data_IF_333959748087
#
_entry.id   IF_333959748087
#
_cell.length_a   1.000
_cell.length_b   1.000
_cell.length_c   1.000
_cell.angle_alpha   90.00
_cell.angle_beta   90.00
_cell.angle_gamma   90.00
#
_symmetry.space_group_name_H-M   'P 1'
#
loop_
_entity.id
_entity.type
_entity.pdbx_description
1 polymer ?
#
# COMPACT_ATOMS: atom_id res chain seq x y z
N UNK A 1 15.52 25.55 33.10
CA UNK A 1 14.71 24.67 33.64
C UNK A 1 13.81 25.28 32.86
N UNK A 2 13.48 24.67 31.69
CA UNK A 2 12.93 25.18 30.22
C UNK A 2 11.49 24.03 30.44
N UNK A 3 10.54 24.70 30.09
CA UNK A 3 9.57 23.54 30.28
C UNK A 3 9.66 22.39 28.93
N UNK A 4 8.72 20.87 29.31
CA UNK A 4 9.21 19.87 28.37
C UNK A 4 7.83 20.14 27.16
N UNK A 5 8.28 20.19 26.06
CA UNK A 5 7.34 20.27 24.91
C UNK A 5 7.09 18.64 24.90
N UNK A 6 5.37 18.19 25.54
CA UNK A 6 4.96 17.01 24.99
C UNK A 6 4.47 17.02 23.88
N UNK A 7 4.83 16.57 22.93
CA UNK A 7 4.68 16.10 21.29
C UNK A 7 4.22 14.25 21.67
N UNK A 8 3.25 14.05 21.67
CA UNK A 8 2.93 12.71 21.73
C UNK A 8 3.46 11.55 20.39
N UNK A 9 4.55 11.29 21.10
CA UNK A 9 5.10 9.96 19.90
C UNK A 9 4.43 9.14 19.92
N UNK A 10 3.87 8.83 18.82
CA UNK A 10 3.07 7.51 18.51
C UNK A 10 3.88 6.24 18.38
N UNK A 11 3.69 5.27 19.29
CA UNK A 11 4.51 3.80 19.45
C UNK A 11 4.69 3.36 18.46
N UNK A 12 5.62 2.47 17.87
CA UNK A 12 5.56 1.07 16.43
C UNK A 12 4.31 0.54 16.73
N UNK A 13 3.24 0.65 17.88
CA UNK A 13 1.93 -0.38 18.19
C UNK A 13 1.38 -0.40 17.44
N UNK A 14 0.87 0.67 16.76
CA UNK A 14 -0.43 1.01 16.08
C UNK A 14 -0.57 0.79 14.86
N UNK A 15 0.06 -0.24 14.29
CA UNK A 15 0.35 -0.87 13.10
C UNK A 15 -1.14 -2.00 13.72
N UNK A 16 -2.73 -1.56 13.01
CA UNK A 16 -3.43 -2.29 13.37
C UNK A 16 -3.27 -3.70 12.38
N UNK A 17 -3.26 -4.67 12.83
CA UNK A 17 -3.25 -6.15 11.79
C UNK A 17 -4.44 -5.91 11.18
N UNK A 18 -4.62 -5.17 9.99
CA UNK A 18 -6.12 -5.19 9.52
C UNK A 18 -6.01 -5.12 8.02
N UNK A 19 -5.71 -6.36 8.06
CA UNK A 19 -6.21 -6.82 6.47
C UNK A 19 -7.12 -8.32 6.19
N UNK A 20 -8.59 -8.09 7.17
CA UNK A 20 -9.21 -9.14 7.02
C UNK A 20 -10.25 -8.64 5.71
N UNK A 21 -9.91 -9.83 4.78
CA UNK A 21 -10.35 -9.99 3.32
C UNK A 21 -12.07 -9.48 3.15
N UNK A 22 -12.20 -8.53 3.15
CA UNK A 22 -13.69 -7.98 3.07
C UNK A 22 -14.17 -8.54 2.12
N UNK A 23 -13.63 -9.23 0.85
CA UNK A 23 -13.49 -10.04 -0.36
C UNK A 23 -14.67 -11.17 0.20
N UNK A 24 -13.90 -11.76 1.30
CA UNK A 24 -14.24 -12.98 1.46
C UNK A 24 -15.41 -13.39 1.95
N UNK A 25 -16.48 -12.47 2.20
CA UNK A 25 -17.82 -12.15 2.61
C UNK A 25 -18.92 -11.79 1.27
N UNK A 26 -18.36 -11.50 0.59
CA UNK A 26 -18.97 -11.11 -0.40
C UNK A 26 -19.67 -11.98 -1.77
N UNK A 27 -20.46 -12.10 -2.17
CA UNK A 27 -20.64 -12.96 -3.07
C UNK A 27 -19.72 -12.96 -4.35
N UNK A 28 -19.45 -14.32 -5.22
CA UNK A 28 -18.48 -14.34 -6.50
C UNK A 28 -18.71 -12.68 -7.54
N UNK A 29 -19.52 -12.41 -7.82
CA UNK A 29 -19.32 -11.25 -8.36
C UNK A 29 -18.82 -10.08 -7.54
N UNK A 30 -19.39 -9.78 -6.57
CA UNK A 30 -18.85 -9.02 -5.15
C UNK A 30 -16.95 -9.12 -4.99
N UNK A 31 -17.01 -10.62 -5.20
CA UNK A 31 -15.35 -10.39 -4.85
C UNK A 31 -14.39 -10.19 -6.20
N UNK A 32 -14.87 -10.78 -7.44
CA UNK A 32 -14.41 -10.37 -8.65
C UNK A 32 -14.28 -8.66 -8.58
N UNK A 33 -15.09 -7.90 -8.45
CA UNK A 33 -15.18 -6.54 -8.65
C UNK A 33 -14.51 -6.18 -7.23
N UNK A 34 -13.96 -6.52 -5.89
CA UNK A 34 -13.10 -5.91 -5.32
C UNK A 34 -11.53 -6.39 -5.96
N UNK A 35 -11.32 -7.64 -6.73
CA UNK A 35 -9.97 -7.75 -6.86
C UNK A 35 -9.73 -6.80 -7.91
N UNK A 36 -10.82 -6.62 -8.68
CA UNK A 36 -10.78 -5.37 -9.78
C UNK A 36 -10.45 -4.43 -9.59
N UNK A 37 -11.03 -3.72 -8.52
CA UNK A 37 -11.33 -2.67 -8.18
C UNK A 37 -9.50 -2.42 -7.21
N UNK A 38 -8.88 -3.50 -6.23
CA UNK A 38 -7.74 -3.24 -5.67
C UNK A 38 -6.56 -3.06 -7.08
N UNK A 39 -6.75 -3.88 -8.06
CA UNK A 39 -5.61 -3.96 -9.41
C UNK A 39 -6.03 -2.75 -9.83
N UNK A 40 -6.89 -2.19 -10.05
CA UNK A 40 -7.24 -0.70 -10.92
C UNK A 40 -6.75 0.43 -9.94
N UNK A 41 -6.68 0.25 -8.71
CA UNK A 41 -6.29 1.51 -7.59
C UNK A 41 -4.24 1.13 -7.78
N UNK A 42 -3.78 -0.16 -7.86
CA UNK A 42 -2.67 -0.40 -7.47
C UNK A 42 -2.03 0.61 -8.78
N UNK A 43 -2.64 0.01 -10.36
CA UNK A 43 -2.45 0.52 -11.39
C UNK A 43 -2.31 2.10 -11.14
N UNK A 44 -3.53 2.85 -11.15
CA UNK A 44 -3.86 4.23 -10.58
C UNK A 44 -2.47 4.98 -9.94
N UNK A 45 -2.17 4.37 -8.94
CA UNK A 45 -0.92 4.76 -8.11
C UNK A 45 0.10 4.84 -8.64
N UNK A 46 0.48 3.55 -9.49
CA UNK A 46 1.91 3.37 -10.09
C UNK A 46 2.01 4.31 -11.00
N UNK A 47 1.11 4.83 -11.90
CA UNK A 47 0.60 5.55 -13.16
C UNK A 47 1.39 7.10 -12.41
N UNK A 48 0.61 7.09 -11.25
CA UNK A 48 0.57 8.45 -10.53
C UNK A 48 2.31 8.84 -9.96
N UNK A 49 2.47 7.71 -9.49
CA UNK A 49 4.17 7.73 -9.04
C UNK A 49 5.09 7.83 -10.28
N UNK A 50 4.79 7.10 -12.03
CA UNK A 50 5.93 7.43 -12.24
C UNK A 50 5.55 8.85 -13.47
N UNK A 51 4.27 9.31 -12.80
CA UNK A 51 4.38 10.79 -13.58
C UNK A 51 5.06 12.04 -12.38
N UNK A 52 4.53 11.29 -11.35
CA UNK A 52 5.50 12.43 -10.07
C UNK A 52 6.84 12.20 -10.47
N UNK A 53 7.76 11.19 -10.40
CA UNK A 53 9.28 10.83 -10.48
C UNK A 53 9.98 11.51 -11.91
N UNK A 54 8.68 11.44 -13.21
CA UNK A 54 9.05 12.28 -14.37
C UNK A 54 9.15 14.10 -14.22
N UNK A 55 8.36 13.81 -13.08
CA UNK A 55 8.18 15.63 -12.94
C UNK A 55 9.45 16.11 -11.83
N UNK A 56 10.41 15.11 -11.48
CA UNK A 56 10.93 15.12 -10.56
C UNK A 56 10.63 15.29 -8.99
N UNK A 57 9.66 15.03 -8.65
CA UNK A 57 9.30 15.56 -7.30
C UNK A 57 9.01 13.84 -6.34
N UNK A 58 9.85 12.74 -7.06
CA UNK A 58 10.64 11.80 -6.33
C UNK A 58 11.91 11.39 -6.74
N UNK A 59 12.48 11.79 -5.71
CA UNK A 59 13.83 11.56 -5.82
C UNK A 59 14.59 9.89 -5.57
N UNK A 60 16.04 9.84 -6.36
CA UNK A 60 16.37 8.40 -6.35
C UNK A 60 15.66 7.28 -7.18
N UNK A 61 15.27 6.11 -6.87
CA UNK A 61 15.08 4.85 -7.52
C UNK A 61 13.47 5.27 -7.32
N UNK A 62 12.79 4.51 -8.70
CA UNK A 62 11.21 4.48 -8.67
C UNK A 62 10.66 3.21 -9.22
N UNK A 63 10.63 1.85 -8.50
CA UNK A 63 10.32 0.79 -9.31
C UNK A 63 9.13 0.54 -9.43
N UNK A 64 7.97 0.70 -10.69
CA UNK A 64 6.63 0.89 -10.61
C UNK A 64 6.07 -1.10 -10.98
N UNK A 65 5.11 -1.49 -9.79
CA UNK A 65 4.43 -2.67 -10.09
C UNK A 65 3.35 -2.44 -10.95
N UNK A 66 3.61 -1.64 -12.49
CA UNK A 66 2.84 -1.79 -13.75
C UNK A 66 2.47 -3.44 -14.10
N UNK A 67 1.94 -3.87 -14.46
CA UNK A 67 1.33 -5.07 -14.93
C UNK A 67 1.72 -6.29 -14.14
N UNK A 68 1.77 -6.31 -13.09
CA UNK A 68 2.18 -6.93 -11.72
C UNK A 68 0.97 -7.29 -10.56
N UNK A 69 -0.33 -6.64 -10.85
CA UNK A 69 -1.08 -6.29 -10.02
C UNK A 69 -1.73 -7.61 -9.74
N UNK A 70 -2.17 -8.37 -11.11
CA UNK A 70 -3.01 -9.98 -10.55
C UNK A 70 -1.76 -10.40 -9.37
N UNK A 71 -1.05 -10.37 -9.42
CA UNK A 71 0.27 -11.40 -8.91
C UNK A 71 0.24 -10.75 -7.40
N UNK A 72 -0.19 -9.94 -6.57
CA UNK A 72 -0.41 -9.22 -5.27
C UNK A 72 -1.85 -9.27 -4.69
N UNK A 73 -3.05 -8.80 -5.55
CA UNK A 73 -4.04 -9.25 -6.03
C UNK A 73 -4.57 -10.38 -5.29
N UNK A 74 -3.83 -11.09 -6.23
CA UNK A 74 -4.09 -12.91 -6.27
C UNK A 74 -3.09 -13.39 -4.69
N UNK A 75 -2.32 -13.11 -4.49
CA UNK A 75 -1.54 -13.61 -2.94
C UNK A 75 -2.53 -12.95 -2.14
N UNK A 76 -2.92 -12.06 -1.58
CA UNK A 76 -3.71 -11.58 -0.75
C UNK A 76 -4.72 -11.62 -0.36
N UNK A 77 -5.59 -12.16 -1.32
CA UNK A 77 -7.02 -13.10 -1.78
C UNK A 77 -6.90 -14.18 -0.54
N UNK A 78 -5.17 -14.95 -1.32
CA UNK A 78 -5.48 -16.56 -0.60
C UNK A 78 -4.47 -16.74 0.59
N UNK A 79 -4.35 -15.47 1.28
CA UNK A 79 -3.05 -14.92 2.31
C UNK A 79 -4.52 -15.14 3.65
N UNK A 80 -3.83 -15.55 4.48
CA UNK A 80 -4.72 -15.58 6.41
C UNK A 80 -4.16 -14.02 6.76
N UNK A 81 -4.75 -13.58 7.70
CA UNK A 81 -4.52 -12.43 8.66
C UNK A 81 -3.23 -12.52 9.26
N UNK A 82 -3.43 -13.53 9.51
CA UNK A 82 -1.74 -13.63 10.34
C UNK A 82 -0.50 -14.14 9.55
N UNK A 83 -0.38 -14.08 7.99
CA UNK A 83 0.62 -14.28 7.33
C UNK A 83 1.36 -12.93 7.07
N UNK A 84 2.70 -13.64 7.30
CA UNK A 84 3.83 -12.43 6.79
C UNK A 84 4.29 -12.25 5.00
N UNK A 85 4.44 -11.31 4.81
CA UNK A 85 4.75 -10.81 3.19
C UNK A 85 6.33 -10.60 3.51
N UNK A 86 7.19 -10.78 2.70
CA UNK A 86 8.54 -10.45 2.49
C UNK A 86 8.77 -10.28 0.56
N UNK A 87 9.53 -8.82 0.49
CA UNK A 87 9.49 -8.64 -1.12
C UNK A 87 10.56 -8.14 -1.40
N UNK A 88 11.07 -7.64 -2.74
CA UNK A 88 12.30 -6.97 -2.93
C UNK A 88 11.39 -5.50 -3.35
N UNK A 89 12.71 -4.49 -3.74
CA UNK A 89 13.04 -3.11 -4.29
C UNK A 89 11.06 -2.62 -5.21
N UNK A 90 10.27 -3.23 -5.19
CA UNK A 90 9.35 -3.26 -6.24
C UNK A 90 7.97 -3.55 -5.08
N UNK A 91 7.56 -2.87 -4.64
CA UNK A 91 6.97 -3.03 -3.05
C UNK A 91 5.34 -1.96 -3.21
N UNK A 92 5.35 -0.93 -4.00
CA UNK A 92 4.14 -0.53 -3.76
C UNK A 92 3.15 -0.93 -4.15
N UNK A 93 2.69 -1.50 -5.09
CA UNK A 93 1.75 -2.81 -4.86
C UNK A 93 1.06 -3.71 -3.75
N UNK A 94 2.14 -4.27 -3.12
CA UNK A 94 2.23 -4.91 -1.89
C UNK A 94 1.86 -4.00 -0.64
N UNK A 95 2.04 -3.04 -0.02
CA UNK A 95 1.79 -2.29 0.95
C UNK A 95 0.72 -2.19 0.41
N UNK A 96 -0.18 -1.67 -0.60
CA UNK A 96 -1.09 -1.36 -0.58
C UNK A 96 -2.41 -2.18 -0.65
N UNK A 97 -2.02 -3.50 -1.32
CA UNK A 97 -2.60 -4.72 -1.08
C UNK A 97 -3.18 -5.16 0.10
N UNK A 98 -1.99 -4.65 1.31
CA UNK A 98 -1.91 -4.99 2.71
C UNK A 98 -2.54 -4.02 3.78
N UNK A 99 -3.28 -2.96 2.99
CA UNK A 99 -3.91 -2.48 3.10
C UNK A 99 -3.29 -1.00 4.25
N UNK A 100 -2.36 -0.83 3.89
CA UNK A 100 -1.38 0.79 3.70
C UNK A 100 -2.33 1.97 2.99
N UNK A 101 -2.34 2.65 3.63
CA UNK A 101 -3.26 3.70 2.65
C UNK A 101 -2.40 4.63 1.61
N UNK A 102 -2.73 4.41 0.66
CA UNK A 102 -2.01 5.10 -0.51
C UNK A 102 -1.73 6.54 -0.35
N UNK A 103 -1.86 7.36 0.42
CA UNK A 103 -1.67 8.49 0.50
C UNK A 103 -0.37 8.63 1.29
N UNK A 104 -0.07 7.66 2.50
CA UNK A 104 1.04 7.23 3.58
C UNK A 104 2.40 6.65 2.88
N UNK A 105 1.86 5.62 1.70
CA UNK A 105 2.85 5.21 0.45
C UNK A 105 3.34 6.50 -0.32
N UNK A 106 2.34 7.30 -0.73
CA UNK A 106 3.02 8.52 -1.64
C UNK A 106 3.73 9.34 -0.74
N UNK A 107 3.41 9.58 0.16
CA UNK A 107 3.87 10.90 1.43
C UNK A 107 5.32 10.00 1.08
N UNK A 108 5.75 8.83 1.46
CA UNK A 108 6.98 8.38 1.31
C UNK A 108 8.34 8.76 0.27
N UNK A 109 7.90 8.17 -0.97
CA UNK A 109 7.95 8.34 -2.15
C UNK A 109 8.30 9.65 -2.28
N UNK A 110 7.69 10.97 -2.18
CA UNK A 110 7.89 12.12 -2.43
C UNK A 110 8.30 12.81 -1.12
N UNK A 111 9.09 12.31 0.10
CA UNK A 111 9.85 12.63 1.10
C UNK A 111 9.17 13.53 2.07
N UNK A 112 8.27 13.11 2.18
CA UNK A 112 6.78 13.94 3.33
C UNK A 112 6.51 13.12 4.36
N UNK A 113 6.13 13.62 5.27
CA UNK A 113 5.78 13.39 6.86
C UNK A 113 3.57 13.70 6.69
#
# INVERSE_FOLDING_TARGET
MAPEDTSSKSTPSDVTPGGANVSANLNEAGQLLSHYREMLMIRRFEEKAGQMYGMGLIGGFCHLYIGQEAVVVGINAAMGPNDSVITSYRQHGHLIARGVDAKVVMAELTGRV
#
